data_IF_785826631843
#
_entry.id   IF_785826631843
#
_cell.length_a   1.000
_cell.length_b   1.000
_cell.length_c   1.000
_cell.angle_alpha   90.00
_cell.angle_beta   90.00
_cell.angle_gamma   90.00
#
_symmetry.space_group_name_H-M   'P 1'
#
loop_
_entity.id
_entity.type
_entity.pdbx_description
1 polymer ?
#
# COMPACT_ATOMS: atom_id res chain seq x y z
N UNK A 1 106.40 -30.46 -39.98
CA UNK A 1 105.74 -30.72 -38.82
C UNK A 1 105.44 -29.84 -37.62
N UNK A 2 103.79 -29.91 -37.55
CA UNK A 2 103.00 -29.36 -36.92
C UNK A 2 103.34 -28.99 -35.46
N UNK A 3 104.34 -29.28 -34.86
CA UNK A 3 104.67 -29.17 -33.40
C UNK A 3 105.78 -27.93 -32.95
N UNK A 4 106.21 -27.66 -33.86
CA UNK A 4 107.56 -26.44 -34.19
C UNK A 4 106.70 -25.27 -33.88
N UNK A 5 105.99 -24.94 -34.53
CA UNK A 5 104.77 -23.40 -34.23
C UNK A 5 104.01 -24.01 -32.69
N UNK A 6 103.67 -24.85 -32.20
CA UNK A 6 103.21 -25.25 -31.11
C UNK A 6 103.83 -24.34 -30.07
N UNK A 7 102.95 -23.43 -29.15
CA UNK A 7 103.37 -22.55 -27.87
C UNK A 7 102.66 -23.05 -26.56
N UNK A 8 102.71 -23.81 -26.03
CA UNK A 8 102.09 -24.04 -24.59
C UNK A 8 101.72 -22.84 -23.84
N UNK A 9 100.64 -22.90 -23.07
CA UNK A 9 100.43 -21.84 -22.41
C UNK A 9 101.48 -21.82 -20.99
N UNK A 10 101.54 -22.88 -20.21
CA UNK A 10 102.98 -23.12 -18.95
C UNK A 10 103.81 -24.31 -19.71
N UNK A 11 105.22 -23.75 -19.18
CA UNK A 11 106.27 -24.57 -19.22
C UNK A 11 106.21 -25.75 -19.52
N UNK A 12 106.60 -26.42 -20.82
CA UNK A 12 106.09 -28.06 -20.48
C UNK A 12 108.04 -28.36 -21.07
N UNK A 13 108.06 -29.80 -20.60
CA UNK A 13 109.56 -30.18 -20.79
C UNK A 13 109.50 -30.56 -22.72
N UNK A 14 108.46 -31.36 -22.97
CA UNK A 14 108.51 -31.80 -24.30
C UNK A 14 107.38 -31.26 -25.27
N UNK A 15 107.47 -30.26 -26.08
CA UNK A 15 106.59 -29.46 -27.10
C UNK A 15 105.67 -30.49 -27.64
N UNK A 16 106.47 -31.61 -27.71
CA UNK A 16 105.62 -32.40 -29.35
C UNK A 16 104.47 -33.11 -28.18
N UNK A 17 104.93 -34.11 -26.87
CA UNK A 17 103.58 -34.57 -25.96
C UNK A 17 102.62 -33.74 -25.69
N UNK A 18 103.46 -32.33 -25.32
CA UNK A 18 101.95 -31.18 -24.50
C UNK A 18 101.31 -31.00 -25.78
N UNK A 19 101.35 -30.93 -27.29
CA UNK A 19 100.72 -30.66 -28.34
C UNK A 19 99.64 -31.67 -28.51
N UNK A 20 100.31 -33.33 -28.26
CA UNK A 20 99.37 -34.41 -28.47
C UNK A 20 98.41 -34.44 -27.33
N UNK A 21 98.54 -34.28 -26.43
CA UNK A 21 97.82 -33.79 -25.14
C UNK A 21 96.48 -32.66 -25.16
N UNK A 22 97.49 -31.60 -25.66
CA UNK A 22 96.21 -30.72 -25.61
C UNK A 22 95.04 -30.71 -27.28
N UNK A 23 95.27 -31.43 -28.42
CA UNK A 23 94.93 -31.93 -28.68
C UNK A 23 93.82 -32.63 -28.70
N UNK A 24 94.45 -34.20 -28.07
CA UNK A 24 93.63 -35.06 -27.66
C UNK A 24 92.25 -34.50 -26.68
N UNK A 25 92.88 -33.83 -25.77
CA UNK A 25 91.75 -33.06 -25.01
C UNK A 25 90.98 -32.49 -25.19
N UNK A 26 90.99 -31.36 -26.44
CA UNK A 26 89.95 -30.42 -27.41
C UNK A 26 89.51 -31.32 -28.02
N UNK A 27 90.03 -32.42 -28.79
CA UNK A 27 88.86 -33.56 -29.19
C UNK A 27 88.15 -33.87 -28.59
N UNK A 28 88.47 -34.36 -27.06
CA UNK A 28 87.52 -35.26 -26.47
C UNK A 28 86.26 -33.93 -25.42
N UNK A 29 86.86 -32.84 -25.69
CA UNK A 29 86.01 -31.63 -25.24
C UNK A 29 84.73 -31.47 -26.98
N UNK A 30 85.28 -31.50 -27.69
CA UNK A 30 84.53 -31.26 -28.68
C UNK A 30 83.71 -32.13 -29.41
N UNK A 31 83.88 -34.08 -28.79
CA UNK A 31 82.70 -34.69 -28.75
C UNK A 31 81.52 -34.66 -27.61
N UNK A 32 82.30 -33.96 -26.26
CA UNK A 32 81.55 -34.25 -25.63
C UNK A 32 80.44 -32.86 -25.57
N UNK A 33 80.83 -31.49 -26.31
CA UNK A 33 79.73 -30.97 -27.16
C UNK A 33 79.04 -31.09 -27.44
N UNK A 34 79.50 -31.80 -28.86
CA UNK A 34 78.85 -32.48 -29.77
C UNK A 34 77.54 -33.06 -29.13
N UNK A 35 78.02 -34.21 -28.51
CA UNK A 35 77.07 -35.17 -28.09
C UNK A 35 75.98 -34.39 -26.98
N UNK A 36 75.94 -33.11 -26.55
CA UNK A 36 75.38 -32.25 -25.79
C UNK A 36 74.44 -30.92 -26.23
N UNK A 37 74.76 -31.03 -27.92
CA UNK A 37 74.69 -30.41 -28.57
C UNK A 37 72.99 -30.56 -29.97
N UNK A 38 72.99 -32.34 -29.03
CA UNK A 38 71.93 -33.00 -30.03
C UNK A 38 70.72 -32.74 -29.16
N UNK A 39 70.14 -31.94 -28.12
CA UNK A 39 68.80 -31.69 -27.57
C UNK A 39 68.49 -30.54 -27.83
N UNK A 40 68.14 -29.76 -28.82
CA UNK A 40 67.52 -28.61 -29.34
C UNK A 40 66.17 -29.09 -29.45
N UNK A 41 65.97 -30.46 -29.43
CA UNK A 41 64.50 -31.22 -29.71
C UNK A 41 64.53 -32.13 -29.02
N UNK A 42 64.25 -31.64 -27.38
CA UNK A 42 63.83 -32.71 -26.59
C UNK A 42 63.32 -32.29 -25.77
N UNK A 43 62.54 -30.92 -25.88
CA UNK A 43 61.44 -30.49 -24.32
C UNK A 43 60.29 -30.84 -24.65
N UNK A 44 59.73 -31.95 -24.56
CA UNK A 44 58.63 -32.23 -24.64
C UNK A 44 57.34 -31.80 -23.78
N UNK A 45 57.91 -30.44 -22.98
CA UNK A 45 56.71 -29.79 -22.22
C UNK A 45 56.65 -28.80 -23.04
N UNK A 46 57.36 -27.76 -23.59
CA UNK A 46 57.44 -26.74 -23.89
C UNK A 46 56.26 -26.62 -25.45
N UNK A 47 56.56 -27.40 -26.57
CA UNK A 47 55.36 -27.62 -27.61
C UNK A 47 54.36 -27.70 -27.13
N UNK A 48 53.98 -28.68 -25.59
CA UNK A 48 52.61 -28.78 -25.19
C UNK A 48 52.16 -27.41 -24.58
N UNK A 49 52.86 -26.52 -24.12
CA UNK A 49 52.77 -25.34 -23.48
C UNK A 49 51.99 -23.93 -24.24
N UNK A 50 53.09 -24.55 -25.18
CA UNK A 50 53.10 -23.36 -26.53
C UNK A 50 51.47 -24.15 -27.31
N UNK A 51 51.26 -25.21 -27.01
CA UNK A 51 49.93 -25.34 -28.07
C UNK A 51 48.78 -24.59 -27.29
N UNK A 52 48.71 -24.94 -25.75
CA UNK A 52 47.77 -24.76 -24.60
C UNK A 52 47.59 -23.11 -24.88
N UNK A 53 48.57 -22.24 -24.77
CA UNK A 53 48.62 -20.63 -24.80
C UNK A 53 48.10 -20.29 -26.07
N UNK A 54 48.24 -21.09 -27.23
CA UNK A 54 47.78 -21.19 -28.62
C UNK A 54 46.17 -20.95 -28.51
N UNK A 55 46.05 -21.94 -28.10
CA UNK A 55 44.49 -22.50 -27.52
C UNK A 55 43.51 -21.57 -26.61
N UNK A 56 43.93 -21.05 -25.63
CA UNK A 56 43.83 -19.91 -24.74
C UNK A 56 43.29 -18.87 -25.52
N UNK A 57 44.56 -18.68 -26.47
CA UNK A 57 44.07 -17.04 -27.32
C UNK A 57 43.36 -17.34 -28.14
N UNK A 58 43.28 -18.03 -28.65
CA UNK A 58 41.99 -18.49 -29.60
C UNK A 58 40.75 -18.17 -29.11
N UNK A 59 40.54 -19.11 -27.97
CA UNK A 59 39.37 -19.33 -27.08
C UNK A 59 39.03 -17.58 -26.57
N UNK A 60 39.86 -17.29 -26.07
CA UNK A 60 39.47 -15.73 -25.63
C UNK A 60 39.20 -14.50 -27.45
N UNK A 61 39.97 -14.99 -28.24
CA UNK A 61 39.50 -14.13 -29.47
C UNK A 61 38.48 -14.57 -29.84
N UNK A 62 38.11 -15.48 -30.20
CA UNK A 62 36.78 -16.39 -30.29
C UNK A 62 35.63 -15.39 -29.74
N UNK A 63 36.03 -15.56 -28.07
CA UNK A 63 34.61 -14.90 -27.01
C UNK A 63 34.86 -13.36 -27.45
N UNK A 64 35.61 -12.68 -27.57
CA UNK A 64 35.65 -11.59 -27.89
C UNK A 64 35.02 -11.23 -28.97
N UNK A 65 35.50 -11.77 -29.88
CA UNK A 65 34.65 -11.09 -31.72
C UNK A 65 33.39 -11.76 -31.34
N UNK A 66 32.53 -12.82 -30.65
CA UNK A 66 30.95 -13.15 -30.22
C UNK A 66 30.80 -11.72 -29.60
N UNK A 67 31.34 -11.23 -28.57
CA UNK A 67 30.97 -9.89 -27.81
C UNK A 67 30.99 -8.90 -28.84
N UNK A 68 31.62 -8.71 -29.61
CA UNK A 68 31.84 -7.27 -30.74
C UNK A 68 30.89 -7.59 -31.44
N UNK A 69 30.31 -8.86 -32.30
CA UNK A 69 29.56 -8.98 -33.04
C UNK A 69 28.07 -9.00 -32.56
N UNK A 70 27.76 -9.62 -30.99
CA UNK A 70 26.70 -9.18 -30.36
C UNK A 70 26.76 -7.42 -30.26
N UNK A 71 26.96 -6.53 -29.63
CA UNK A 71 27.49 -5.24 -29.56
C UNK A 71 26.76 -4.39 -31.14
N UNK A 72 27.69 -5.22 -31.98
CA UNK A 72 27.53 -4.39 -33.64
C UNK A 72 26.27 -4.79 -34.03
N UNK A 73 25.45 -6.13 -33.97
CA UNK A 73 24.47 -6.49 -33.99
C UNK A 73 23.65 -5.76 -33.26
N UNK A 74 23.50 -5.30 -32.32
CA UNK A 74 22.69 -4.25 -31.11
C UNK A 74 22.84 -3.09 -31.26
N UNK A 75 22.30 -2.28 -31.51
CA UNK A 75 22.25 -0.47 -31.76
C UNK A 75 22.97 0.10 -30.40
N UNK A 76 23.40 -0.86 -29.43
CA UNK A 76 24.43 0.36 -28.33
C UNK A 76 23.00 -0.04 -26.85
N UNK A 77 22.14 0.04 -27.10
CA UNK A 77 20.81 0.09 -25.71
C UNK A 77 21.39 -0.36 -24.87
N UNK A 78 21.92 -0.14 -23.88
CA UNK A 78 22.33 -0.41 -22.68
C UNK A 78 20.99 -0.43 -22.20
N UNK A 79 20.13 -1.73 -21.47
CA UNK A 79 19.27 -1.50 -20.53
C UNK A 79 19.59 -0.81 -19.34
N UNK A 80 19.22 0.36 -19.36
CA UNK A 80 19.33 0.75 -17.79
C UNK A 80 17.70 0.44 -16.95
N UNK A 81 17.09 -0.85 -17.17
CA UNK A 81 16.34 -1.07 -16.08
C UNK A 81 16.80 -2.22 -15.42
N UNK A 82 17.58 -1.13 -14.71
CA UNK A 82 17.53 -2.40 -13.48
C UNK A 82 16.43 -2.40 -12.23
N UNK A 83 15.83 -3.60 -12.26
CA UNK A 83 14.89 -4.59 -11.51
C UNK A 83 15.47 -4.97 -10.48
N UNK A 84 15.93 -3.68 -9.46
CA UNK A 84 15.89 -3.80 -8.19
C UNK A 84 14.46 -4.10 -6.85
N UNK A 85 14.25 -4.82 -6.53
CA UNK A 85 13.32 -4.85 -5.22
C UNK A 85 13.67 -3.77 -4.30
N UNK A 86 13.08 -2.82 -4.00
CA UNK A 86 13.39 -1.32 -3.15
C UNK A 86 13.25 -2.40 -1.54
N UNK A 87 13.96 -2.67 -1.30
CA UNK A 87 14.33 -3.12 0.16
C UNK A 87 14.51 -1.83 1.04
N UNK A 88 13.57 -1.89 1.90
CA UNK A 88 13.67 -0.72 3.07
C UNK A 88 14.08 -1.34 4.21
N UNK A 89 15.21 -1.10 4.63
CA UNK A 89 15.50 -1.60 6.06
C UNK A 89 14.56 -1.31 7.24
N UNK A 90 13.53 -0.91 6.99
CA UNK A 90 12.51 -1.20 8.59
C UNK A 90 11.00 -1.84 7.77
N UNK A 91 11.24 -2.19 7.05
CA UNK A 91 10.39 -2.91 6.64
C UNK A 91 9.47 -3.90 7.44
N UNK A 92 10.07 -4.72 7.83
CA UNK A 92 10.13 -6.02 8.80
C UNK A 92 9.37 -5.55 10.23
N UNK A 93 9.97 -4.02 10.95
CA UNK A 93 9.98 -3.46 11.89
C UNK A 93 8.64 -2.82 11.99
N UNK A 94 8.22 -2.33 10.76
CA UNK A 94 6.83 -1.63 10.50
C UNK A 94 6.01 -2.70 10.53
N UNK A 95 5.92 -4.03 9.99
CA UNK A 95 5.13 -5.14 9.95
C UNK A 95 4.86 -5.79 11.56
N UNK A 96 5.69 -5.75 11.89
CA UNK A 96 5.90 -6.19 14.07
C UNK A 96 5.10 -5.27 14.25
N UNK A 97 5.60 -4.32 14.11
CA UNK A 97 4.88 -3.34 15.08
C UNK A 97 3.10 -2.86 14.46
N UNK A 98 2.79 -3.04 13.27
CA UNK A 98 1.55 -3.38 12.81
C UNK A 98 0.42 -4.08 13.45
N UNK A 99 1.21 -5.55 13.21
CA UNK A 99 0.46 -6.43 13.86
C UNK A 99 0.11 -6.52 15.50
N UNK A 100 1.10 -5.80 16.18
CA UNK A 100 1.56 -5.65 17.41
C UNK A 100 -0.08 -4.99 17.89
N UNK A 101 0.00 -3.15 16.86
CA UNK A 101 -1.28 -2.48 17.75
C UNK A 101 -2.39 -2.65 17.21
N UNK A 102 -2.38 -3.73 16.17
CA UNK A 102 -3.52 -4.58 15.78
C UNK A 102 -4.28 -4.94 16.77
N UNK A 103 -3.72 -6.05 17.12
CA UNK A 103 -3.75 -6.99 19.10
C UNK A 103 -4.01 -6.38 19.70
N UNK A 104 -3.35 -5.07 19.89
CA UNK A 104 -3.31 -4.30 21.43
C UNK A 104 -4.94 -3.77 21.15
N UNK A 105 -5.60 -3.12 19.66
CA UNK A 105 -6.51 -2.25 19.30
C UNK A 105 -8.30 -3.64 19.19
N UNK A 106 -7.26 -4.61 18.91
CA UNK A 106 -8.78 -6.13 19.37
C UNK A 106 -8.81 -6.34 20.69
N UNK A 107 -8.05 -6.37 21.76
CA UNK A 107 -7.86 -6.71 22.72
C UNK A 107 -8.89 -5.10 23.43
N UNK A 108 -8.52 -3.76 23.45
CA UNK A 108 -9.50 -2.58 23.47
C UNK A 108 -10.86 -2.55 22.81
N UNK A 109 -10.90 -3.09 21.74
CA UNK A 109 -12.41 -3.45 21.29
C UNK A 109 -13.05 -3.94 22.24
N UNK A 110 -12.27 -5.28 22.30
CA UNK A 110 -13.17 -6.58 23.33
C UNK A 110 -13.45 -5.72 24.44
N UNK A 111 -12.82 -5.14 25.25
CA UNK A 111 -13.23 -4.50 26.55
C UNK A 111 -13.99 -3.50 26.39
N UNK A 112 -14.30 -2.68 25.56
CA UNK A 112 -15.24 -1.54 25.13
C UNK A 112 -16.40 -2.51 25.22
N UNK A 113 -16.32 -3.68 24.01
CA UNK A 113 -17.56 -4.38 23.90
C UNK A 113 -18.26 -4.99 25.26
N UNK A 114 -17.51 -5.30 26.14
CA UNK A 114 -17.75 -6.25 27.63
C UNK A 114 -17.96 -5.02 28.38
N UNK A 115 -17.67 -4.07 28.46
CA UNK A 115 -17.79 -3.18 28.94
C UNK A 115 -19.64 -2.83 28.91
N UNK A 116 -20.13 -3.21 29.56
CA UNK A 116 -21.88 -2.59 29.34
C UNK A 116 -22.04 -1.31 30.24
N UNK A 117 -22.48 -0.33 29.84
CA UNK A 117 -22.66 0.95 30.16
C UNK A 117 -23.34 0.36 31.73
N UNK A 118 -23.61 1.53 32.82
CA UNK A 118 -24.08 0.71 34.04
C UNK A 118 -25.47 1.57 34.15
N UNK A 119 -25.63 2.50 33.05
CA UNK A 119 -26.70 3.22 33.13
C UNK A 119 -27.54 2.51 31.90
N UNK A 120 -28.32 1.90 31.97
CA UNK A 120 -29.46 1.59 31.40
C UNK A 120 -30.67 1.88 31.05
N UNK A 121 -31.19 3.43 29.95
CA UNK A 121 -31.64 3.43 30.17
C UNK A 121 -32.91 3.25 30.10
N UNK A 122 -33.25 1.77 29.91
CA UNK A 122 -34.74 1.00 29.64
C UNK A 122 -35.36 1.11 31.00
N UNK A 123 -34.41 0.22 31.60
CA UNK A 123 -34.29 -0.14 33.31
C UNK A 123 -34.39 1.20 33.80
N UNK A 124 -33.64 2.40 33.97
CA UNK A 124 -34.40 3.53 34.99
C UNK A 124 -35.59 4.32 34.35
N UNK A 125 -35.81 4.13 32.46
CA UNK A 125 -37.22 4.46 32.64
C UNK A 125 -38.63 3.99 32.87
N UNK A 126 -38.24 2.24 32.61
CA UNK A 126 -38.94 1.39 34.05
C UNK A 126 -39.02 2.29 35.57
N UNK A 127 -38.25 2.22 36.08
CA UNK A 127 -38.37 2.68 37.67
C UNK A 127 -38.83 3.82 37.85
N UNK A 128 -38.18 4.60 37.08
CA UNK A 128 -39.14 5.86 37.21
C UNK A 128 -40.42 5.71 36.80
N UNK A 129 -41.64 5.23 35.98
CA UNK A 129 -42.56 5.14 35.76
C UNK A 129 -43.48 4.26 36.74
N UNK A 130 -42.93 3.28 37.65
CA UNK A 130 -42.64 2.90 38.71
C UNK A 130 -43.20 3.95 39.62
N UNK A 131 -42.12 4.53 39.84
CA UNK A 131 -42.03 6.00 40.70
C UNK A 131 -43.27 7.13 41.02
N UNK A 132 -43.45 7.34 39.27
CA UNK A 132 -44.60 7.53 39.02
C UNK A 132 -46.10 7.59 39.15
N UNK A 133 -45.81 6.12 39.15
CA UNK A 133 -47.90 5.16 39.64
C UNK A 133 -47.39 4.96 41.37
N UNK A 134 -46.15 4.99 42.34
CA UNK A 134 -46.49 4.99 43.37
C UNK A 134 -46.88 6.45 43.99
N UNK A 135 -45.81 7.41 43.70
CA UNK A 135 -46.68 9.04 43.52
C UNK A 135 -47.72 9.17 43.25
N UNK A 136 -48.58 8.32 42.71
CA UNK A 136 -50.03 8.64 41.76
C UNK A 136 -51.10 8.30 42.85
N UNK A 137 -50.46 7.28 43.79
CA UNK A 137 -51.26 6.08 44.71
C UNK A 137 -51.32 7.00 46.21
N UNK A 138 -50.15 7.63 46.33
CA UNK A 138 -50.28 8.01 47.49
C UNK A 138 -50.53 9.81 47.56
N UNK A 139 -50.73 10.21 46.25
CA UNK A 139 -50.97 11.51 46.07
C UNK A 139 -52.46 11.73 46.73
N UNK A 140 -52.38 12.86 48.13
CA UNK A 140 -53.94 13.58 48.21
C UNK A 140 -54.36 14.08 47.57
N UNK A 141 -53.99 14.67 46.42
CA UNK A 141 -54.61 15.21 45.42
C UNK A 141 -54.53 14.84 43.70
N UNK A 142 -55.48 14.80 43.17
CA UNK A 142 -55.33 14.09 41.79
C UNK A 142 -54.39 15.13 40.72
N UNK A 143 -53.19 14.23 40.46
CA UNK A 143 -52.36 14.70 39.36
C UNK A 143 -53.22 15.57 38.22
N UNK A 144 -52.85 16.30 37.49
CA UNK A 144 -53.86 16.55 36.20
C UNK A 144 -54.87 17.18 36.47
N UNK A 145 -55.41 17.75 37.36
CA UNK A 145 -56.59 18.69 37.32
C UNK A 145 -56.65 20.23 37.15
N UNK A 146 -55.28 20.70 37.12
CA UNK A 146 -54.30 21.67 36.75
C UNK A 146 -54.65 22.05 34.87
N UNK A 147 -54.47 20.65 34.00
CA UNK A 147 -54.40 20.93 32.83
C UNK A 147 -55.86 20.64 32.57
N UNK A 148 -56.67 19.71 33.05
CA UNK A 148 -58.07 19.59 32.26
C UNK A 148 -59.04 21.24 32.73
N UNK A 149 -58.13 22.44 33.49
CA UNK A 149 -58.96 23.41 33.59
C UNK A 149 -58.33 23.91 32.36
N UNK A 150 -57.49 23.89 31.77
CA UNK A 150 -57.06 24.41 30.33
C UNK A 150 -57.58 23.73 29.51
N UNK A 151 -57.93 22.77 28.97
CA UNK A 151 -58.96 22.08 27.99
C UNK A 151 -60.05 22.09 28.22
N UNK A 152 -60.94 22.32 28.89
CA UNK A 152 -62.33 23.19 29.29
C UNK A 152 -62.61 24.17 28.96
N UNK A 153 -61.49 24.91 29.87
CA UNK A 153 -61.42 26.86 28.92
C UNK A 153 -61.52 26.99 27.46
N UNK A 154 -60.51 26.02 26.86
CA UNK A 154 -60.78 25.84 25.56
C UNK A 154 -61.69 25.40 24.88
N UNK A 155 -62.52 24.06 25.26
CA UNK A 155 -63.80 24.58 24.63
C UNK A 155 -64.93 25.06 25.30
N UNK A 156 -64.64 25.47 26.25
CA UNK A 156 -65.39 26.59 26.62
C UNK A 156 -65.30 28.28 26.24
N UNK A 157 -64.37 28.20 25.55
CA UNK A 157 -64.26 29.65 24.30
C UNK A 157 -64.72 29.32 22.95
N UNK A 158 -64.50 28.10 22.73
CA UNK A 158 -65.59 27.49 21.38
C UNK A 158 -66.84 27.61 21.41
N UNK A 159 -67.69 27.33 22.54
CA UNK A 159 -68.72 27.62 22.12
C UNK A 159 -69.46 29.09 22.72
N UNK A 160 -68.87 30.04 23.72
CA UNK A 160 -69.43 31.25 23.49
C UNK A 160 -69.02 31.93 22.04
N UNK A 161 -68.58 31.63 21.15
CA UNK A 161 -68.61 32.25 19.88
C UNK A 161 -69.65 31.82 18.96
N UNK A 162 -70.15 30.70 19.26
CA UNK A 162 -71.47 30.19 18.49
C UNK A 162 -72.79 30.54 18.67
N UNK A 163 -72.74 30.71 20.48
CA UNK A 163 -73.86 31.67 21.02
C UNK A 163 -74.19 32.67 20.98
N UNK A 164 -73.29 33.86 20.82
CA UNK A 164 -72.94 34.83 20.52
C UNK A 164 -73.58 35.40 18.63
N UNK A 165 -73.62 34.18 17.83
CA UNK A 165 -72.93 33.87 16.69
C UNK A 165 -74.95 34.06 15.78
N UNK A 166 -75.28 32.69 16.87
CA UNK A 166 -76.96 32.55 16.82
C UNK A 166 -77.38 33.77 17.86
N UNK A 167 -77.31 34.53 18.71
CA UNK A 167 -78.05 35.28 19.64
C UNK A 167 -78.15 36.66 18.22
N UNK A 168 -77.32 37.05 17.54
CA UNK A 168 -76.81 38.27 16.43
C UNK A 168 -77.86 37.83 15.45
N UNK A 169 -77.92 36.69 15.37
CA UNK A 169 -78.35 36.07 13.83
C UNK A 169 -80.29 36.53 14.10
N UNK A 170 -80.81 35.65 15.52
CA UNK A 170 -82.16 35.52 15.89
C UNK A 170 -82.60 37.28 15.80
N UNK A 171 -81.71 38.05 16.20
CA UNK A 171 -82.30 39.61 16.51
C UNK A 171 -82.53 39.85 15.15
N UNK A 172 -81.83 39.89 14.20
CA UNK A 172 -81.37 40.12 12.82
C UNK A 172 -83.15 39.80 11.84
N UNK A 173 -83.35 38.33 12.25
CA UNK A 173 -85.03 38.09 11.93
C UNK A 173 -85.84 38.32 12.37
N UNK A 174 -85.94 38.83 13.61
CA UNK A 174 -87.24 39.61 14.16
C UNK A 174 -87.41 40.92 13.51
N UNK A 175 -86.83 41.91 12.70
CA UNK A 175 -86.80 43.10 12.31
C UNK A 175 -87.27 42.83 11.07
N UNK A 176 -86.95 42.02 10.48
CA UNK A 176 -87.68 41.15 8.60
C UNK A 176 -89.05 41.15 8.40
N UNK A 177 -89.45 40.57 9.92
CA UNK A 177 -90.72 39.47 9.87
C UNK A 177 -92.04 41.01 10.19
N UNK A 178 -91.31 42.12 10.05
CA UNK A 178 -92.42 43.54 10.65
C UNK A 178 -92.65 44.38 9.51
N UNK A 179 -91.88 44.50 8.21
CA UNK A 179 -91.85 44.84 6.90
C UNK A 179 -92.25 43.97 5.65
N UNK A 180 -92.69 42.76 5.77
CA UNK A 180 -93.72 41.43 4.81
C UNK A 180 -94.72 41.58 5.31
N UNK A 181 -95.15 42.28 6.23
CA UNK A 181 -96.67 42.27 6.32
C UNK A 181 -97.33 43.55 6.12
N UNK A 182 -96.83 44.53 5.62
CA UNK A 182 -97.61 45.95 4.99
C UNK A 182 -97.35 45.63 3.73
N UNK A 183 -97.01 44.86 2.64
CA UNK A 183 -97.11 44.91 1.03
C UNK A 183 -98.27 43.85 0.75
N UNK A 184 -98.71 42.70 1.65
CA UNK A 184 -100.09 41.91 1.35
C UNK A 184 -101.08 42.25 1.77
N UNK A 185 -100.85 43.84 1.95
CA UNK A 185 -102.81 43.92 2.35
C UNK A 185 -103.13 45.15 0.81
N UNK A 186 -102.31 45.19 0.37
CA UNK A 186 -102.60 46.34 -0.87
C UNK A 186 -102.90 45.08 -2.03
N UNK A 187 -102.45 44.15 -2.18
CA UNK A 187 -102.17 43.11 -3.62
C UNK A 187 -104.36 42.51 -3.02
N UNK A 188 -104.75 42.15 -1.55
CA UNK A 188 -106.42 42.49 -1.86
C UNK A 188 -107.01 43.41 -2.47
N UNK A 189 -106.64 44.19 -3.51
CA UNK A 189 -107.42 45.27 -4.15
C UNK A 189 -107.02 44.39 -5.52
N UNK A 190 -106.86 42.94 -6.17
CA UNK A 190 -107.38 42.66 -6.88
C UNK A 190 -109.46 42.76 -6.71
N UNK A 191 -109.31 42.25 -7.33
CA UNK A 191 -111.26 42.04 -7.46
C UNK A 191 -112.38 43.24 -7.87
N UNK A 192 -111.97 44.41 -8.56
CA UNK A 192 -112.75 45.14 -8.98
C UNK A 192 -113.02 45.57 -10.59
N UNK A 193 -112.12 45.26 -11.55
CA UNK A 193 -111.67 45.73 -12.75
C UNK A 193 -111.02 44.88 -13.80
N UNK A 194 -112.07 43.55 -13.88
CA UNK A 194 -111.56 43.10 -15.31
C UNK A 194 -112.69 41.94 -16.12
N UNK A 195 -113.94 42.47 -16.06
CA UNK A 195 -115.07 41.78 -16.33
C UNK A 195 -115.74 42.47 -17.86
#
# INVERSE_FOLDING_TARGET
MQHQAYQPLLPAGNKYLQQKWDKASYDLHRRKVQSRSLCFECSPSTKKLEEEWAMKIQRENNMLQEKISHIMETTGAVDNRNFYTTKSLSKEKRQTELLRITEENERLLCRLTQCKSRYDRSSWHEDWLKTLKVMDSIARCPRGRANQQKVDTACKLKTNYTLKTVHSAIFRHNSRSKTENKTTKETNREEDAEK
#
